data_IF_714474778720
#
_entry.id   IF_714474778720
#
_cell.length_a   1.000
_cell.length_b   1.000
_cell.length_c   1.000
_cell.angle_alpha   90.00
_cell.angle_beta   90.00
_cell.angle_gamma   90.00
#
_symmetry.space_group_name_H-M   'P 1'
#
loop_
_entity.id
_entity.type
_entity.pdbx_description
1 polymer ?
#
# COMPACT_ATOMS: atom_id res chain seq x y z
N UNK A 1 3.31 -50.21 -34.07
CA UNK A 1 3.23 -50.07 -32.62
C UNK A 1 4.07 -48.95 -32.57
N UNK A 2 2.76 -47.99 -31.42
CA UNK A 2 3.16 -46.49 -31.62
C UNK A 2 3.64 -46.48 -30.22
N UNK A 3 4.77 -45.34 -29.84
CA UNK A 3 4.60 -44.96 -28.82
C UNK A 3 5.49 -43.45 -28.82
N UNK A 4 4.61 -42.79 -29.38
CA UNK A 4 5.10 -41.15 -29.30
C UNK A 4 5.23 -40.68 -28.17
N UNK A 5 6.09 -40.52 -27.11
CA UNK A 5 6.00 -39.79 -26.07
C UNK A 5 6.25 -38.31 -26.26
N UNK A 6 5.17 -38.15 -26.75
CA UNK A 6 4.88 -36.10 -26.61
C UNK A 6 5.22 -35.92 -25.25
N UNK A 7 6.48 -35.40 -25.15
CA UNK A 7 7.52 -34.05 -24.11
C UNK A 7 6.53 -33.45 -24.15
N UNK A 8 5.70 -33.28 -23.78
CA UNK A 8 5.06 -32.30 -22.84
C UNK A 8 6.04 -31.37 -21.81
N UNK A 9 6.83 -31.16 -21.95
CA UNK A 9 7.95 -29.85 -21.52
C UNK A 9 6.69 -28.81 -21.24
N UNK A 10 6.43 -28.53 -20.09
CA UNK A 10 6.26 -27.84 -19.64
C UNK A 10 6.54 -26.02 -20.28
N UNK A 11 5.39 -25.70 -20.96
CA UNK A 11 5.87 -24.59 -21.59
C UNK A 11 5.11 -23.63 -20.16
N UNK A 12 6.70 -23.11 -19.52
CA UNK A 12 6.51 -22.20 -18.41
C UNK A 12 6.10 -21.02 -19.01
N UNK A 13 4.14 -20.86 -19.08
CA UNK A 13 3.89 -19.17 -19.01
C UNK A 13 4.79 -18.43 -18.84
N UNK A 14 5.50 -17.79 -19.34
CA UNK A 14 6.25 -16.70 -18.55
C UNK A 14 5.25 -15.72 -18.17
N UNK A 15 4.85 -15.87 -17.67
CA UNK A 15 3.66 -14.52 -16.89
C UNK A 15 4.54 -13.51 -16.76
N UNK A 16 3.89 -12.19 -17.37
CA UNK A 16 3.88 -10.91 -17.88
C UNK A 16 4.14 -10.03 -16.82
N UNK A 17 5.15 -9.58 -16.49
CA UNK A 17 4.85 -8.02 -15.42
C UNK A 17 3.91 -6.85 -15.48
N UNK A 18 3.45 -6.33 -14.08
CA UNK A 18 1.99 -5.51 -14.30
C UNK A 18 2.32 -4.34 -15.16
N UNK A 19 3.56 -3.63 -15.02
CA UNK A 19 3.92 -2.59 -16.06
C UNK A 19 3.86 -3.38 -17.68
N UNK A 20 4.20 -4.55 -18.14
CA UNK A 20 4.21 -4.72 -19.62
C UNK A 20 2.88 -5.19 -20.26
N UNK A 21 1.60 -5.50 -18.82
CA UNK A 21 0.41 -5.87 -19.25
C UNK A 21 -0.71 -5.03 -19.73
N UNK A 22 -1.44 -5.42 -20.40
CA UNK A 22 -2.83 -5.00 -21.03
C UNK A 22 -3.71 -5.30 -20.85
N UNK A 23 -4.71 -5.00 -20.18
CA UNK A 23 -6.49 -5.30 -19.74
C UNK A 23 -7.66 -4.45 -21.01
N UNK A 24 -8.56 -5.40 -21.91
CA UNK A 24 -9.18 -4.95 -22.37
C UNK A 24 -10.34 -4.64 -21.74
N UNK A 25 -10.99 -3.46 -21.94
CA UNK A 25 -11.97 -3.33 -21.04
C UNK A 25 -13.31 -3.18 -21.68
N UNK A 26 -14.63 -3.64 -21.48
CA UNK A 26 -15.70 -2.54 -22.14
C UNK A 26 -16.10 -0.99 -21.70
N UNK A 27 -16.63 -0.11 -22.46
CA UNK A 27 -16.33 1.18 -21.99
C UNK A 27 -17.59 1.75 -22.63
N UNK A 28 -18.13 2.79 -21.46
CA UNK A 28 -19.69 2.87 -21.71
C UNK A 28 -20.77 2.21 -21.98
N UNK A 29 -22.29 2.78 -22.46
CA UNK A 29 -23.60 1.93 -22.78
C UNK A 29 -23.44 1.54 -24.06
N UNK A 30 -22.44 1.78 -25.23
CA UNK A 30 -22.28 1.44 -26.47
C UNK A 30 -21.44 0.16 -26.66
N UNK A 31 -21.01 -0.38 -25.08
CA UNK A 31 -20.28 -1.23 -25.64
C UNK A 31 -19.10 -1.61 -26.56
N UNK A 32 -18.17 -0.40 -26.62
CA UNK A 32 -16.73 -0.53 -27.08
C UNK A 32 -15.51 -0.92 -25.98
N UNK A 33 -14.98 -1.78 -26.79
CA UNK A 33 -13.39 -2.26 -26.22
C UNK A 33 -12.43 -1.85 -26.45
N UNK A 34 -12.17 -1.23 -25.64
CA UNK A 34 -10.99 -0.68 -25.22
C UNK A 34 -9.69 -1.40 -24.62
N UNK A 35 -8.38 -1.88 -25.32
CA UNK A 35 -7.39 -1.85 -24.84
C UNK A 35 -6.62 -0.75 -24.15
N UNK A 36 -6.39 -0.83 -23.28
CA UNK A 36 -5.39 -0.24 -22.21
C UNK A 36 -3.89 -0.63 -21.30
N UNK A 37 -3.19 0.33 -20.99
CA UNK A 37 -2.14 -0.58 -19.60
C UNK A 37 -3.06 -1.02 -18.62
N UNK A 38 -2.65 -2.29 -18.01
CA UNK A 38 -2.67 -2.81 -17.11
C UNK A 38 -2.76 -1.41 -16.07
N UNK A 39 -1.44 -0.93 -15.36
CA UNK A 39 -1.35 0.50 -14.94
C UNK A 39 -1.92 1.68 -15.47
N UNK A 40 -3.41 2.15 -15.29
CA UNK A 40 -3.63 3.37 -15.50
C UNK A 40 -4.64 4.14 -14.76
N UNK A 41 -4.49 5.45 -14.87
CA UNK A 41 -5.53 6.01 -14.20
C UNK A 41 -6.72 5.77 -13.90
N UNK A 42 -7.65 5.73 -15.23
CA UNK A 42 -8.98 5.70 -15.61
C UNK A 42 -8.91 3.70 -14.62
N UNK A 43 -8.46 2.95 -14.34
CA UNK A 43 -8.51 1.59 -13.79
C UNK A 43 -8.88 1.74 -12.11
N UNK A 44 -8.57 3.34 -11.50
CA UNK A 44 -8.16 2.83 -10.40
C UNK A 44 -10.25 3.33 -10.05
N UNK A 45 -10.28 3.14 -8.57
CA UNK A 45 -12.07 3.26 -8.14
C UNK A 45 -11.85 4.69 -7.36
N UNK A 46 -13.37 5.20 -7.76
CA UNK A 46 -13.74 6.31 -7.23
C UNK A 46 -13.94 6.16 -5.64
N UNK A 47 -13.14 6.33 -5.00
CA UNK A 47 -12.94 6.13 -3.70
C UNK A 47 -11.70 7.16 -2.87
N UNK A 48 -12.58 8.18 -2.31
CA UNK A 48 -11.80 8.84 -0.98
C UNK A 48 -11.76 8.52 0.01
N UNK A 49 -10.17 8.81 0.42
CA UNK A 49 -9.64 8.70 1.52
C UNK A 49 -9.41 9.83 2.63
N UNK A 50 -9.89 9.80 3.91
CA UNK A 50 -9.74 10.58 4.57
C UNK A 50 -8.41 10.96 5.49
N UNK A 51 -7.92 12.14 5.47
CA UNK A 51 -6.60 11.93 6.48
C UNK A 51 -6.76 11.90 7.87
N UNK A 52 -6.18 10.84 8.58
CA UNK A 52 -5.75 10.67 9.78
C UNK A 52 -6.10 12.04 10.63
N UNK A 53 -6.34 12.04 12.24
CA UNK A 53 -6.26 12.94 13.01
C UNK A 53 -5.82 12.01 14.11
N UNK A 54 -4.89 12.10 15.08
CA UNK A 54 -4.68 11.75 16.64
C UNK A 54 -6.09 11.89 17.49
N UNK A 55 -6.25 10.52 18.16
CA UNK A 55 -6.86 11.11 19.39
C UNK A 55 -6.86 12.20 20.15
N UNK A 56 -7.89 12.65 20.65
CA UNK A 56 -7.58 14.03 21.23
C UNK A 56 -7.65 13.72 23.06
N UNK A 57 -7.01 14.62 23.33
CA UNK A 57 -6.39 15.11 24.27
C UNK A 57 -7.21 15.08 25.70
N UNK A 58 -8.02 15.80 25.23
CA UNK A 58 -9.19 16.44 26.65
C UNK A 58 -10.38 15.14 26.72
N UNK A 59 -10.23 13.88 26.10
CA UNK A 59 -11.04 13.19 26.59
C UNK A 59 -12.70 12.64 26.87
N UNK A 60 -13.11 14.17 26.21
CA UNK A 60 -14.45 14.29 25.97
C UNK A 60 -15.46 13.09 25.11
N UNK A 61 -16.29 12.36 26.04
CA UNK A 61 -17.11 11.52 25.11
C UNK A 61 -17.12 11.69 23.53
N UNK A 62 -17.85 12.92 22.92
CA UNK A 62 -18.38 13.64 21.38
C UNK A 62 -16.97 13.50 21.21
N UNK A 63 -15.71 13.76 21.31
CA UNK A 63 -14.15 14.22 20.48
C UNK A 63 -13.83 12.21 20.69
N UNK A 64 -14.07 11.99 21.79
CA UNK A 64 -13.88 10.48 20.94
C UNK A 64 -14.62 9.24 20.98
N UNK A 65 -15.86 9.94 20.26
CA UNK A 65 -17.03 9.10 19.38
C UNK A 65 -16.33 9.60 17.55
N UNK A 66 -16.12 10.90 18.02
CA UNK A 66 -15.39 11.49 16.45
C UNK A 66 -14.46 10.89 15.99
N UNK A 67 -13.75 10.28 17.04
CA UNK A 67 -11.96 10.11 16.54
C UNK A 67 -12.30 8.47 15.88
N UNK A 68 -13.40 8.29 16.58
CA UNK A 68 -13.77 6.32 16.58
C UNK A 68 -14.64 6.13 15.24
N UNK A 69 -15.28 6.97 14.62
CA UNK A 69 -15.71 6.67 13.17
C UNK A 69 -15.14 7.26 12.71
N UNK A 70 -14.25 8.27 12.58
CA UNK A 70 -13.17 8.70 11.43
C UNK A 70 -12.02 7.45 11.42
N UNK A 71 -11.58 6.77 12.72
CA UNK A 71 -10.96 5.72 12.60
C UNK A 71 -11.20 4.57 11.96
N UNK A 72 -12.53 4.86 12.05
CA UNK A 72 -13.32 3.20 11.19
C UNK A 72 -13.76 3.63 9.63
N UNK A 73 -13.67 4.83 8.98
CA UNK A 73 -13.53 4.99 8.06
C UNK A 73 -12.24 3.99 7.21
N UNK A 74 -11.54 5.13 8.26
CA UNK A 74 -9.94 4.40 7.22
C UNK A 74 -9.54 3.22 7.48
N UNK A 75 -9.97 2.81 8.20
CA UNK A 75 -9.59 1.17 8.87
C UNK A 75 -10.36 0.33 7.61
N UNK A 76 -11.69 0.93 7.49
CA UNK A 76 -12.73 0.06 6.27
C UNK A 76 -12.05 0.00 4.73
N UNK A 77 -11.76 1.70 4.59
CA UNK A 77 -10.51 1.99 3.30
C UNK A 77 -9.59 1.04 3.21
N UNK A 78 -8.74 1.23 4.25
CA UNK A 78 -7.33 0.42 4.18
C UNK A 78 -7.70 -1.11 3.66
N UNK A 79 -8.43 -1.27 4.79
CA UNK A 79 -9.22 -3.20 4.69
C UNK A 79 -9.42 -2.96 3.15
N UNK A 80 -10.08 -2.67 2.55
CA UNK A 80 -10.20 -2.42 0.99
C UNK A 80 -9.09 -2.19 0.31
N UNK A 81 -8.65 -1.66 0.40
CA UNK A 81 -7.13 -1.11 -0.43
C UNK A 81 -6.60 -2.68 -0.76
N UNK A 82 -6.43 -3.28 0.65
CA UNK A 82 -5.68 -4.29 0.57
C UNK A 82 -6.31 -5.68 0.21
N UNK A 83 -7.50 -5.68 0.35
CA UNK A 83 -8.54 -6.59 -0.90
C UNK A 83 -8.29 -7.09 -2.17
N UNK A 84 -7.92 -5.29 -2.43
CA UNK A 84 -7.38 -5.25 -4.16
C UNK A 84 -6.71 -6.38 -4.63
N UNK A 85 -7.45 -7.05 -6.09
CA UNK A 85 -6.31 -7.59 -6.93
C UNK A 85 -4.80 -6.84 -7.12
N UNK A 86 -3.67 -7.02 -7.51
CA UNK A 86 -2.54 -6.76 -7.55
C UNK A 86 -2.17 -5.49 -8.50
N UNK A 87 -3.06 -5.65 -9.63
CA UNK A 87 -2.89 -4.20 -10.48
C UNK A 87 -4.10 -3.53 -10.24
N UNK A 88 -5.39 -3.27 -9.49
CA UNK A 88 -6.06 -2.88 -9.14
C UNK A 88 -5.59 -1.39 -7.51
N UNK A 89 -4.88 -2.93 -6.91
CA UNK A 89 -4.17 -1.98 -5.60
C UNK A 89 -2.91 -1.22 -6.52
N UNK A 90 -2.48 -1.63 -7.50
CA UNK A 90 -1.40 -0.41 -7.76
C UNK A 90 -1.62 0.74 -8.88
N UNK A 91 -2.80 0.71 -9.36
CA UNK A 91 -3.42 1.53 -9.99
C UNK A 91 -4.24 3.00 -8.80
N UNK A 92 -4.99 2.38 -7.69
CA UNK A 92 -5.06 3.13 -6.32
C UNK A 92 -3.77 3.43 -6.15
N UNK A 93 -2.87 3.11 -5.29
CA UNK A 93 -1.73 3.69 -5.17
C UNK A 93 -1.03 4.55 -5.88
N UNK A 94 -0.89 4.45 -7.12
CA UNK A 94 0.02 5.40 -7.96
C UNK A 94 -0.87 6.60 -8.55
N UNK A 95 -2.29 6.36 -8.45
CA UNK A 95 -3.28 7.55 -9.03
C UNK A 95 -3.67 8.12 -8.45
N UNK A 96 -3.86 8.15 -7.40
CA UNK A 96 -4.84 8.20 -5.89
C UNK A 96 -4.13 9.05 -4.72
N UNK A 97 -4.16 10.46 -5.25
CA UNK A 97 -3.48 11.61 -3.80
C UNK A 97 -4.08 11.25 -2.62
N UNK A 98 -5.51 10.95 -2.36
CA UNK A 98 -6.45 10.96 -1.43
C UNK A 98 -5.71 9.72 -0.51
N UNK A 99 -5.44 8.77 -1.09
CA UNK A 99 -4.93 7.69 -0.22
C UNK A 99 -3.20 8.23 0.13
N UNK A 100 -2.49 8.87 -0.67
CA UNK A 100 -0.94 9.14 -0.17
C UNK A 100 -0.90 10.44 1.35
N UNK A 101 -2.30 11.16 0.58
CA UNK A 101 -2.30 11.77 1.82
C UNK A 101 -2.75 11.83 3.39
N UNK A 102 -3.77 10.53 3.07
CA UNK A 102 -4.23 9.82 4.45
C UNK A 102 -2.73 8.87 4.84
N UNK A 103 -1.55 8.07 4.07
CA UNK A 103 -0.76 7.59 4.37
C UNK A 103 0.31 8.33 5.53
N UNK A 104 0.15 9.33 4.94
CA UNK A 104 1.54 11.08 5.25
C UNK A 104 1.01 11.21 6.49
N UNK A 105 -0.27 11.72 6.79
CA UNK A 105 -1.31 12.02 7.49
C UNK A 105 -1.17 11.18 8.73
N UNK A 106 -1.09 10.02 8.80
CA UNK A 106 -0.46 8.85 10.10
C UNK A 106 0.35 8.56 10.49
N UNK A 107 1.62 8.63 8.88
CA UNK A 107 2.75 8.86 9.56
C UNK A 107 3.33 9.53 10.18
N UNK A 108 2.77 10.90 9.66
CA UNK A 108 3.25 12.04 10.87
C UNK A 108 2.55 12.41 12.10
N UNK A 109 1.20 12.00 12.24
CA UNK A 109 0.62 12.40 13.30
C UNK A 109 0.56 11.20 14.34
N UNK A 110 0.31 9.83 14.35
CA UNK A 110 0.15 8.83 14.93
C UNK A 110 1.07 8.68 15.83
N UNK A 111 0.80 8.63 17.31
CA UNK A 111 1.27 8.84 18.58
C UNK A 111 3.06 7.96 18.57
N UNK A 112 3.69 8.16 18.87
CA UNK A 112 5.02 7.54 19.17
C UNK A 112 4.89 6.56 20.43
N UNK A 113 5.71 5.68 20.35
CA UNK A 113 5.77 5.06 22.05
C UNK A 113 6.81 5.79 23.04
N UNK A 114 6.97 7.05 22.67
CA UNK A 114 7.80 7.81 24.18
C UNK A 114 6.69 8.75 24.37
N UNK A 115 5.09 9.33 23.82
CA UNK A 115 4.24 10.18 24.01
C UNK A 115 3.37 9.53 25.53
N UNK A 116 3.23 10.70 26.20
CA UNK A 116 2.59 10.22 27.29
C UNK A 116 1.22 10.30 27.28
N UNK A 117 0.64 10.81 25.76
CA UNK A 117 -0.75 10.37 25.84
C UNK A 117 -1.27 9.43 25.56
N UNK A 118 -0.24 8.41 25.37
CA UNK A 118 -0.59 6.68 25.04
C UNK A 118 -0.96 6.46 26.60
N UNK A 119 -0.81 6.78 27.62
CA UNK A 119 -0.82 6.35 29.02
C UNK A 119 -2.55 6.21 29.49
N UNK A 120 -3.50 7.26 29.27
CA UNK A 120 -5.02 7.28 29.19
C UNK A 120 -5.77 6.80 28.54
N UNK A 121 -5.47 6.02 27.29
CA UNK A 121 -6.58 5.82 26.45
C UNK A 121 -7.72 5.14 26.88
N UNK A 122 -9.10 4.83 26.64
CA UNK A 122 -9.30 4.13 26.65
C UNK A 122 -9.69 2.70 25.81
N UNK A 123 -10.35 1.58 25.94
CA UNK A 123 -9.60 0.18 25.47
C UNK A 123 -10.21 0.51 23.98
N UNK A 124 -11.14 1.47 23.51
CA UNK A 124 -12.07 1.12 22.22
C UNK A 124 -10.80 2.28 21.68
N UNK A 125 -10.87 3.12 22.09
CA UNK A 125 -9.20 3.99 21.29
C UNK A 125 -8.35 3.51 21.01
N UNK A 126 -7.85 2.44 21.95
CA UNK A 126 -6.34 1.69 22.08
C UNK A 126 -6.96 0.47 20.84
N UNK A 127 -8.16 -0.25 20.56
CA UNK A 127 -8.25 -1.34 19.76
C UNK A 127 -8.36 -0.17 18.53
N UNK A 128 -8.98 0.76 18.14
CA UNK A 128 -8.90 1.43 16.43
C UNK A 128 -7.52 2.34 15.91
N UNK A 129 -6.92 2.01 17.19
CA UNK A 129 -5.47 2.88 16.92
C UNK A 129 -4.38 1.72 16.41
N UNK A 130 -4.30 0.70 17.43
CA UNK A 130 -3.71 -0.79 16.78
C UNK A 130 -4.64 -1.71 15.28
N UNK A 131 -5.42 -1.08 15.25
CA UNK A 131 -6.23 -1.74 13.99
C UNK A 131 -5.77 -1.01 12.63
N UNK A 132 -6.15 0.63 12.88
CA UNK A 132 -5.29 1.35 12.43
C UNK A 132 -3.81 0.86 11.80
N UNK A 133 -2.64 0.98 13.06
CA UNK A 133 -1.35 0.50 13.09
C UNK A 133 -1.03 -0.46 11.79
N UNK A 134 -1.82 -1.33 12.32
CA UNK A 134 -1.66 -2.75 11.73
C UNK A 134 -1.94 -2.26 10.10
N UNK A 135 -2.99 -1.67 9.98
CA UNK A 135 -3.31 -1.79 8.26
C UNK A 135 -2.33 -1.10 7.78
N UNK A 136 -2.05 0.14 8.16
CA UNK A 136 -0.87 1.48 7.54
C UNK A 136 0.07 0.15 7.17
N UNK A 137 0.75 -0.47 7.98
CA UNK A 137 2.03 -1.24 8.01
C UNK A 137 2.08 -2.02 6.85
N UNK A 138 0.55 -2.71 6.95
CA UNK A 138 0.35 -4.21 5.99
C UNK A 138 0.27 -3.23 4.50
N UNK A 139 -0.25 -1.88 4.30
CA UNK A 139 -0.45 -1.22 3.27
C UNK A 139 1.09 -0.92 2.40
N UNK A 140 1.85 -0.74 3.52
CA UNK A 140 3.44 0.13 3.13
C UNK A 140 4.17 -1.01 2.98
N UNK A 141 4.30 -2.68 3.73
CA UNK A 141 4.69 -3.62 3.38
C UNK A 141 4.31 -4.32 1.87
N UNK A 142 3.08 -4.06 1.42
CA UNK A 142 2.47 -4.08 0.00
C UNK A 142 3.53 -3.43 -1.12
N UNK A 143 2.98 -2.00 -0.52
CA UNK A 143 3.76 -0.91 -1.99
C UNK A 143 5.26 -1.38 -1.79
N UNK A 144 6.19 -1.68 -0.55
CA UNK A 144 7.05 -2.07 -0.87
C UNK A 144 7.59 -3.57 -1.42
N UNK A 145 6.73 -3.90 -2.00
CA UNK A 145 6.85 -5.74 -2.34
C UNK A 145 6.54 -5.46 -4.21
N UNK A 146 7.41 -5.36 -4.66
CA UNK A 146 8.00 -5.74 -6.12
C UNK A 146 6.77 -6.79 -6.74
N UNK A 147 7.38 -7.27 -5.75
CA UNK A 147 6.86 -9.10 -6.22
C UNK A 147 5.64 -10.05 -4.96
N UNK A 148 4.62 -9.89 -5.32
CA UNK A 148 4.30 -10.53 -4.38
C UNK A 148 3.64 -12.07 -4.37
N UNK A 149 3.67 -12.00 -5.58
CA UNK A 149 4.02 -13.52 -6.21
C UNK A 149 4.63 -13.98 -7.38
N UNK A 150 4.66 -15.39 -7.95
CA UNK A 150 4.80 -15.89 -9.18
C UNK A 150 4.56 -15.24 -10.47
N UNK A 151 3.15 -14.41 -10.39
CA UNK A 151 1.78 -14.31 -11.13
C UNK A 151 1.69 -12.55 -10.97
N UNK A 152 1.72 -12.26 -9.72
CA UNK A 152 1.73 -10.68 -9.35
C UNK A 152 3.29 -10.06 -8.55
N UNK A 153 3.78 -8.92 -10.02
CA UNK A 153 4.82 -8.40 -10.15
C UNK A 153 4.82 -7.57 -10.95
N UNK A 154 5.59 -6.61 -10.53
CA UNK A 154 6.50 -5.30 -11.15
C UNK A 154 7.70 -5.40 -11.93
N UNK A 155 8.19 -5.18 -13.02
CA UNK A 155 9.64 -5.52 -12.84
C UNK A 155 10.13 -4.54 -12.30
N UNK A 156 11.36 -5.05 -11.43
CA UNK A 156 12.28 -4.43 -10.39
C UNK A 156 12.54 -2.50 -10.75
N UNK A 157 13.20 -2.68 -11.96
CA UNK A 157 13.59 -1.21 -12.48
C UNK A 157 12.20 0.09 -12.30
N UNK A 158 11.03 -0.69 -12.93
CA UNK A 158 10.27 0.04 -13.11
C UNK A 158 9.62 0.36 -11.78
N UNK A 159 9.54 -0.68 -10.67
CA UNK A 159 9.05 -0.96 -9.56
C UNK A 159 9.81 0.69 -8.46
N UNK A 160 11.52 0.27 -8.90
CA UNK A 160 12.02 1.36 -8.30
C UNK A 160 11.42 2.72 -8.71
N UNK A 161 11.11 3.55 -10.32
CA UNK A 161 10.55 4.34 -11.01
C UNK A 161 9.39 4.88 -10.14
N UNK A 162 8.51 3.79 -10.27
CA UNK A 162 7.11 3.76 -9.47
C UNK A 162 7.48 4.67 -8.27
N UNK A 163 8.22 3.94 -7.38
CA UNK A 163 7.68 4.48 -5.54
C UNK A 163 8.61 5.43 -5.58
N UNK A 164 9.69 6.01 -6.54
CA UNK A 164 10.44 7.49 -6.25
C UNK A 164 9.46 8.42 -7.23
N UNK A 165 9.10 8.42 -8.05
CA UNK A 165 8.46 9.05 -9.15
C UNK A 165 7.03 9.57 -8.37
N UNK A 166 6.41 8.87 -8.12
CA UNK A 166 5.30 9.11 -7.27
C UNK A 166 4.96 9.42 -5.89
N UNK A 167 6.42 10.07 -5.02
CA UNK A 167 6.70 9.80 -3.90
C UNK A 167 5.88 9.08 -3.03
N UNK A 168 5.74 7.08 -3.35
CA UNK A 168 5.36 6.31 -2.31
C UNK A 168 5.97 6.42 -1.33
N UNK A 169 7.45 6.75 -1.25
CA UNK A 169 8.25 6.26 -0.28
C UNK A 169 9.24 7.67 -0.72
N UNK A 170 9.73 8.24 0.61
CA UNK A 170 10.39 9.34 0.90
C UNK A 170 11.19 9.02 2.10
N UNK A 171 12.44 9.81 1.97
CA UNK A 171 13.60 9.56 3.39
C UNK A 171 13.25 9.66 4.68
N UNK A 172 11.80 10.82 4.69
CA UNK A 172 11.26 11.59 6.04
C UNK A 172 10.27 9.69 5.96
N UNK A 173 9.50 9.55 5.25
CA UNK A 173 8.30 8.75 5.61
C UNK A 173 9.10 6.92 5.71
N UNK A 174 10.82 6.90 5.55
CA UNK A 174 11.61 5.72 5.61
C UNK A 174 11.48 6.22 7.26
N UNK A 175 12.01 7.26 8.00
CA UNK A 175 12.10 7.11 8.68
C UNK A 175 11.10 7.33 10.31
N UNK A 176 10.21 7.62 9.46
CA UNK A 176 8.53 7.50 10.20
C UNK A 176 8.01 6.27 10.74
N UNK A 177 8.39 5.45 9.35
CA UNK A 177 8.66 3.88 9.65
C UNK A 177 8.86 3.22 10.15
N UNK A 178 10.28 3.59 10.36
CA UNK A 178 11.47 3.18 11.58
C UNK A 178 10.87 3.58 12.85
N UNK A 179 10.65 4.66 13.02
CA UNK A 179 9.84 5.02 14.51
C UNK A 179 8.93 4.59 14.85
N UNK A 180 7.88 4.45 14.09
CA UNK A 180 6.67 3.68 14.43
C UNK A 180 6.33 2.09 14.64
N UNK A 181 7.12 1.51 13.67
CA UNK A 181 7.04 -0.19 13.47
C UNK A 181 8.66 -1.04 13.46
N UNK A 182 10.13 -0.17 13.93
CA UNK A 182 10.94 -0.91 14.05
C UNK A 182 10.63 -1.87 15.50
N UNK A 183 9.99 -1.18 16.56
CA UNK A 183 9.09 -2.05 17.97
C UNK A 183 8.48 -3.19 17.21
N UNK A 184 8.79 -4.67 17.60
CA UNK A 184 8.10 -5.80 17.24
C UNK A 184 8.29 -6.13 15.86
N UNK A 185 7.96 -5.35 14.69
CA UNK A 185 8.53 -5.52 13.01
C UNK A 185 9.51 -5.85 12.46
N UNK A 186 10.70 -4.93 13.49
CA UNK A 186 12.00 -5.31 12.70
C UNK A 186 12.42 -5.82 11.76
N UNK A 187 12.02 -6.98 11.82
CA UNK A 187 12.97 -8.03 10.43
C UNK A 187 12.11 -7.93 9.34
N UNK A 188 10.88 -7.51 9.18
CA UNK A 188 10.04 -7.53 7.96
C UNK A 188 10.10 -5.96 7.62
N UNK A 189 10.05 -5.12 8.97
CA UNK A 189 10.62 -3.51 8.45
C UNK A 189 11.99 -3.42 7.83
N UNK A 190 13.28 -4.13 7.91
CA UNK A 190 14.28 -4.34 7.55
C UNK A 190 14.10 -4.85 5.52
N UNK A 191 13.56 -6.01 5.70
CA UNK A 191 13.35 -6.67 4.47
C UNK A 191 12.71 -5.46 3.35
N UNK A 192 11.53 -4.68 4.15
CA UNK A 192 11.05 -4.00 3.52
C UNK A 192 11.87 -2.74 2.94
N UNK A 193 12.45 -1.97 3.63
CA UNK A 193 13.33 -0.80 3.62
C UNK A 193 14.40 -1.31 2.54
N UNK A 194 15.12 -2.56 2.65
CA UNK A 194 15.83 -2.78 2.16
C UNK A 194 15.94 -3.30 0.67
N UNK A 195 14.30 -3.99 0.20
CA UNK A 195 14.17 -3.98 -1.40
C UNK A 195 13.63 -2.39 -1.32
N UNK A 196 12.96 -1.64 -1.02
CA UNK A 196 13.01 -0.42 -1.33
C UNK A 196 14.45 0.32 -1.81
N UNK A 197 15.77 0.30 -1.29
CA UNK A 197 16.48 0.68 -1.11
C UNK A 197 17.69 0.21 -2.31
N UNK A 198 17.31 -1.39 -2.44
CA UNK A 198 17.52 -2.21 -3.66
C UNK A 198 17.01 -1.75 -4.94
N UNK A 199 15.92 -1.68 -5.36
CA UNK A 199 14.98 -1.48 -5.88
C UNK A 199 15.05 0.27 -6.92
N UNK A 200 15.78 1.09 -5.62
CA UNK A 200 15.62 2.29 -5.89
C UNK A 200 16.89 3.06 -5.57
N UNK A 201 17.92 2.57 -5.93
CA UNK A 201 19.34 3.37 -5.49
C UNK A 201 19.71 4.74 -4.98
N UNK A 202 18.67 5.57 -6.21
CA UNK A 202 18.63 6.96 -5.51
C UNK A 202 18.37 7.75 -3.74
N UNK A 203 17.30 6.82 -3.38
CA UNK A 203 17.30 7.11 -1.80
C UNK A 203 18.73 6.74 -1.06
N UNK A 204 19.93 6.10 -1.59
CA UNK A 204 21.52 5.91 -0.72
C UNK A 204 22.03 7.00 -1.29
N UNK A 205 21.61 8.46 -1.96
CA UNK A 205 22.55 9.67 -1.91
C UNK A 205 23.51 9.42 -3.19
N UNK A 206 23.02 8.59 -4.23
CA UNK A 206 23.82 8.27 -5.52
C UNK A 206 23.78 9.36 -6.40
N UNK A 207 24.00 10.76 -6.38
CA UNK A 207 25.29 11.37 -7.02
C UNK A 207 26.14 12.54 -6.25
#
# INVERSE_FOLDING_TARGET
MQAICCNYKDMACSRVPLDEQHVTEVSGPQGRERTLPALHPERKEDRGFVPYTPPPEDHSPAQVEEFLEHAQFISEDLEWLLALPHDKFWCQVVFDESLQRCLDSYLRLAPRGIDSSCLSLSPAVSEAQRHLHRSVFMVFLRMATHKESKENFITPAVFGEIIYDNFLFDIPKILDLCVLFGRGNSQLLHKMIENIFMQQPSYSGGT
#
